data_IF_453446875749
#
_entry.id   IF_453446875749
#
_cell.length_a   1.000
_cell.length_b   1.000
_cell.length_c   1.000
_cell.angle_alpha   90.00
_cell.angle_beta   90.00
_cell.angle_gamma   90.00
#
_symmetry.space_group_name_H-M   'P 1'
#
loop_
_entity.id
_entity.type
_entity.pdbx_description
1 polymer ?
#
# COMPACT_ATOMS: atom_id res chain seq x y z
N UNK A 1 -49.10 -13.20 25.69
CA UNK A 1 -48.15 -12.72 24.76
C UNK A 1 -46.94 -13.62 24.80
N UNK A 2 -46.02 -14.40 24.83
CA UNK A 2 -44.93 -14.49 24.84
C UNK A 2 -44.11 -15.15 23.14
N UNK A 3 -44.35 -14.38 22.52
CA UNK A 3 -43.96 -14.56 21.34
C UNK A 3 -43.35 -12.93 20.77
N UNK A 4 -42.64 -11.85 21.30
CA UNK A 4 -42.31 -10.90 21.14
C UNK A 4 -40.79 -10.97 21.99
N UNK A 5 -40.66 -11.83 22.88
CA UNK A 5 -39.20 -11.85 23.49
C UNK A 5 -38.06 -12.42 22.66
N UNK A 6 -38.52 -13.73 22.16
CA UNK A 6 -37.83 -14.69 21.15
C UNK A 6 -37.44 -13.85 19.81
N UNK A 7 -38.79 -13.44 19.02
CA UNK A 7 -38.34 -12.17 17.78
C UNK A 7 -37.23 -11.49 17.98
N UNK A 8 -37.42 -10.89 18.34
CA UNK A 8 -37.16 -9.55 19.00
C UNK A 8 -35.32 -9.90 19.18
N UNK A 9 -35.27 -10.90 20.19
CA UNK A 9 -33.28 -11.44 20.12
C UNK A 9 -32.88 -12.26 19.22
N UNK A 10 -33.82 -12.43 18.11
CA UNK A 10 -33.04 -13.93 17.10
C UNK A 10 -32.86 -12.24 15.68
N UNK A 11 -33.69 -10.77 15.65
CA UNK A 11 -33.51 -10.34 15.18
C UNK A 11 -31.92 -8.63 15.51
N UNK A 12 -31.55 -8.90 16.84
CA UNK A 12 -30.76 -8.63 17.35
C UNK A 12 -29.42 -9.07 16.93
N UNK A 13 -29.66 -10.73 17.27
CA UNK A 13 -28.80 -11.59 16.96
C UNK A 13 -27.76 -11.31 15.62
N UNK A 14 -29.27 -11.63 14.45
CA UNK A 14 -29.11 -11.57 13.13
C UNK A 14 -28.24 -9.94 12.67
N UNK A 15 -28.74 -9.15 13.15
CA UNK A 15 -27.80 -7.45 12.92
C UNK A 15 -26.74 -7.63 13.53
N UNK A 16 -26.01 -8.11 14.43
CA UNK A 16 -24.73 -8.46 15.30
C UNK A 16 -24.43 -9.47 14.31
N UNK A 17 -24.59 -10.40 13.76
CA UNK A 17 -23.58 -11.06 13.19
C UNK A 17 -23.59 -10.60 11.10
N UNK A 18 -24.38 -9.50 11.09
CA UNK A 18 -24.31 -9.12 9.87
C UNK A 18 -23.43 -7.40 10.20
N UNK A 19 -23.34 -7.27 10.81
CA UNK A 19 -22.41 -6.08 11.43
C UNK A 19 -21.07 -6.36 11.37
N UNK A 20 -20.77 -8.00 12.55
CA UNK A 20 -19.04 -8.43 12.43
C UNK A 20 -18.73 -9.16 11.21
N UNK A 21 -19.95 -9.27 10.41
CA UNK A 21 -19.18 -10.11 8.61
C UNK A 21 -18.25 -8.71 7.86
N UNK A 22 -19.67 -7.55 8.08
CA UNK A 22 -19.00 -6.15 7.34
C UNK A 22 -17.79 -5.51 7.97
N UNK A 23 -17.22 -5.34 9.17
CA UNK A 23 -16.33 -5.40 9.91
C UNK A 23 -14.91 -5.79 9.71
N UNK A 24 -15.38 -7.26 9.38
CA UNK A 24 -14.19 -8.26 8.66
C UNK A 24 -13.62 -8.27 7.18
N UNK A 25 -14.65 -7.24 6.43
CA UNK A 25 -14.19 -7.05 4.80
C UNK A 25 -13.22 -5.75 4.76
N UNK A 26 -12.98 -5.42 5.44
CA UNK A 26 -12.03 -3.99 5.35
C UNK A 26 -10.74 -4.29 5.63
N UNK A 27 -10.44 -5.82 5.57
CA UNK A 27 -9.15 -6.21 5.27
C UNK A 27 -8.47 -6.82 3.97
N UNK A 28 -8.60 -6.03 2.40
CA UNK A 28 -7.99 -6.72 1.76
C UNK A 28 -8.11 -5.54 0.64
N UNK A 29 -7.95 -4.28 0.89
CA UNK A 29 -7.48 -3.30 -0.05
C UNK A 29 -6.44 -2.29 0.34
N UNK A 30 -5.97 -2.29 1.40
CA UNK A 30 -4.71 -2.51 1.60
C UNK A 30 -3.97 -3.68 1.63
N UNK A 31 -3.32 -3.98 0.69
CA UNK A 31 -1.92 -3.94 0.10
C UNK A 31 -0.99 -3.45 0.86
N UNK A 32 -0.86 -3.53 1.72
CA UNK A 32 0.18 -2.58 2.47
C UNK A 32 1.88 -2.71 1.69
N UNK A 33 1.89 -1.84 1.11
CA UNK A 33 2.95 -1.75 0.57
C UNK A 33 4.07 -1.84 1.24
N UNK A 34 5.20 -2.77 1.22
CA UNK A 34 6.02 -3.44 1.93
C UNK A 34 6.82 -1.87 2.33
N UNK A 35 6.81 -2.10 3.62
CA UNK A 35 7.61 -0.75 4.38
C UNK A 35 8.85 -0.38 3.37
N UNK A 36 9.03 -1.58 3.10
CA UNK A 36 10.57 -0.70 2.28
C UNK A 36 10.77 -2.21 1.30
N UNK A 37 11.91 -1.64 0.17
CA UNK A 37 11.71 -2.70 -0.74
C UNK A 37 13.26 -3.57 0.14
N UNK A 38 12.78 -5.07 0.46
CA UNK A 38 14.44 -6.11 1.43
C UNK A 38 14.48 -6.81 0.03
N UNK A 39 13.91 -6.81 -1.19
CA UNK A 39 14.65 -7.80 -2.72
C UNK A 39 14.55 -6.58 -3.54
N UNK A 40 15.52 -6.84 -4.36
CA UNK A 40 15.29 -5.91 -5.61
C UNK A 40 15.79 -6.38 -7.07
N UNK A 41 15.06 -6.31 -7.95
CA UNK A 41 15.18 -6.90 -8.97
C UNK A 41 15.90 -6.11 -10.01
N UNK A 42 17.21 -7.10 -10.67
CA UNK A 42 17.92 -6.36 -12.33
C UNK A 42 16.94 -6.56 -13.49
N UNK A 43 16.07 -6.74 -13.69
CA UNK A 43 15.72 -7.37 -14.88
C UNK A 43 14.62 -6.40 -15.60
N UNK A 44 13.87 -5.95 -14.84
CA UNK A 44 12.50 -5.15 -15.17
C UNK A 44 12.79 -3.86 -16.10
N UNK A 45 12.16 -3.85 -17.15
CA UNK A 45 12.42 -3.43 -18.40
C UNK A 45 10.96 -2.66 -18.67
N UNK A 46 10.47 -2.35 -17.43
CA UNK A 46 8.87 -2.03 -17.73
C UNK A 46 8.58 -0.43 -18.68
N UNK A 47 8.23 -0.28 -19.68
CA UNK A 47 8.15 0.63 -20.51
C UNK A 47 6.91 1.56 -20.21
N UNK A 48 6.20 1.33 -18.76
CA UNK A 48 4.75 2.28 -18.81
C UNK A 48 5.35 2.46 -17.16
N UNK A 49 6.47 3.01 -16.89
CA UNK A 49 6.29 3.82 -15.00
C UNK A 49 5.59 5.02 -15.16
N UNK A 50 4.59 4.79 -14.51
CA UNK A 50 3.57 5.69 -13.72
C UNK A 50 4.30 6.57 -12.50
N UNK A 51 4.86 5.92 -11.43
CA UNK A 51 5.60 6.57 -10.59
C UNK A 51 6.65 6.24 -10.23
N UNK A 52 7.33 7.10 -9.40
CA UNK A 52 9.25 6.82 -9.24
C UNK A 52 9.64 7.33 -8.10
N UNK A 53 10.20 6.23 -6.85
CA UNK A 53 10.85 6.80 -5.85
C UNK A 53 12.12 6.35 -5.26
N UNK A 54 12.93 7.08 -5.36
CA UNK A 54 14.21 6.60 -4.92
C UNK A 54 14.49 6.41 -3.19
N UNK A 55 14.08 4.89 -3.01
CA UNK A 55 14.68 4.64 -1.63
C UNK A 55 15.93 4.70 -1.25
N UNK A 56 16.04 5.03 -0.19
CA UNK A 56 17.38 5.13 1.01
C UNK A 56 17.57 4.04 1.49
N UNK A 57 18.78 3.20 1.64
CA UNK A 57 18.52 2.58 2.70
C UNK A 57 18.66 2.25 3.77
N UNK A 58 18.12 1.65 4.74
CA UNK A 58 17.47 1.55 6.18
C UNK A 58 17.82 0.73 6.85
N UNK A 59 17.77 0.29 8.31
CA UNK A 59 17.65 -1.05 9.08
C UNK A 59 16.37 -2.00 8.22
N UNK A 60 17.04 -3.32 7.27
CA UNK A 60 16.09 -4.23 6.67
C UNK A 60 15.96 -3.76 5.04
N UNK A 61 16.26 -2.48 4.63
CA UNK A 61 15.29 -1.94 3.46
C UNK A 61 16.86 -2.04 2.79
N UNK A 62 16.56 -2.24 1.70
CA UNK A 62 18.00 -2.30 0.49
C UNK A 62 17.60 -0.85 -0.21
N UNK A 63 18.90 -0.04 -0.77
CA UNK A 63 18.93 0.86 -1.71
C UNK A 63 17.99 0.42 -2.89
N UNK A 64 17.24 0.82 -3.25
CA UNK A 64 16.42 1.12 -4.55
C UNK A 64 15.62 1.95 -5.41
N UNK A 65 14.63 1.70 -6.55
CA UNK A 65 13.98 2.43 -7.03
C UNK A 65 12.40 1.86 -7.07
N UNK A 66 11.72 2.45 -6.38
CA UNK A 66 10.27 1.95 -6.43
C UNK A 66 9.72 2.34 -7.48
N UNK A 67 9.24 1.74 -8.26
CA UNK A 67 8.44 1.76 -9.80
C UNK A 67 7.23 1.46 -9.49
N UNK A 68 6.41 2.17 -9.77
CA UNK A 68 4.69 1.93 -9.70
C UNK A 68 4.41 2.25 -11.37
N UNK A 69 3.77 1.34 -12.07
CA UNK A 69 3.25 0.99 -13.11
C UNK A 69 1.78 2.05 -13.29
N UNK A 70 1.05 1.88 -14.72
CA UNK A 70 -0.29 2.51 -14.64
C UNK A 70 -1.31 1.27 -14.28
N UNK A 71 -0.76 0.08 -14.30
CA UNK A 71 -1.55 -0.91 -13.10
C UNK A 71 -1.47 -0.94 -11.95
N UNK A 72 -0.74 -0.14 -11.34
CA UNK A 72 -0.53 -0.06 -9.85
C UNK A 72 0.56 -1.48 -9.66
N UNK A 73 1.18 -1.45 -9.92
CA UNK A 73 1.76 -2.90 -9.17
C UNK A 73 3.50 -2.02 -9.38
N UNK A 74 3.82 -2.28 -8.08
CA UNK A 74 4.80 -1.97 -7.67
C UNK A 74 6.48 -2.96 -7.66
N UNK A 75 7.26 -2.19 -8.60
CA UNK A 75 8.40 -3.03 -8.53
C UNK A 75 9.70 -2.86 -7.43
N UNK A 76 10.58 -3.37 -6.70
CA UNK A 76 11.49 -3.20 -6.62
C UNK A 76 12.89 -3.17 -7.27
N UNK A 77 13.45 -2.43 -8.37
CA UNK A 77 14.45 -2.36 -9.15
C UNK A 77 16.26 -1.52 -8.27
N UNK A 78 16.59 -2.22 -8.89
CA UNK A 78 18.31 -1.85 -8.02
C UNK A 78 18.82 -0.24 -8.64
N UNK A 79 19.18 0.43 -8.28
CA UNK A 79 19.53 1.52 -8.56
C UNK A 79 20.77 1.55 -10.21
N UNK A 80 20.83 0.39 -10.99
CA UNK A 80 21.54 0.43 -11.82
C UNK A 80 21.48 -0.57 -13.15
N UNK A 81 20.26 -0.60 -13.24
CA UNK A 81 19.84 -1.22 -14.95
C UNK A 81 20.31 0.03 -15.61
N UNK A 82 20.45 0.12 -16.65
CA UNK A 82 20.74 0.89 -18.15
C UNK A 82 19.92 1.55 -18.51
N UNK A 83 18.14 0.96 -18.39
CA UNK A 83 16.99 1.21 -19.10
C UNK A 83 16.42 2.11 -18.51
N UNK A 84 16.61 2.34 -16.65
CA UNK A 84 16.23 3.49 -15.78
C UNK A 84 16.93 4.69 -15.94
N UNK A 85 18.44 4.53 -15.92
CA UNK A 85 19.45 5.22 -15.82
C UNK A 85 19.05 6.20 -17.36
N UNK A 86 18.24 5.52 -18.32
CA UNK A 86 18.14 6.25 -19.83
C UNK A 86 16.71 6.85 -19.37
N UNK A 87 15.42 6.49 -18.90
CA UNK A 87 14.46 6.98 -18.66
C UNK A 87 14.78 8.41 -17.57
N UNK A 88 15.56 8.04 -16.77
CA UNK A 88 16.20 9.45 -15.85
C UNK A 88 16.88 10.51 -16.78
N UNK A 89 17.57 9.76 -17.61
CA UNK A 89 17.92 11.02 -18.61
C UNK A 89 17.08 12.05 -19.20
N UNK A 90 15.98 11.07 -19.57
CA UNK A 90 14.64 11.05 -20.15
C UNK A 90 13.61 12.29 -19.98
N UNK A 91 14.10 12.50 -18.22
CA UNK A 91 13.35 13.32 -17.36
C UNK A 91 12.72 12.82 -16.56
N UNK A 92 12.74 11.71 -16.27
CA UNK A 92 12.14 10.90 -15.06
C UNK A 92 12.67 11.12 -14.08
N UNK A 93 11.77 11.71 -12.96
CA UNK A 93 12.17 12.09 -11.81
C UNK A 93 11.48 11.17 -10.73
N UNK A 94 12.63 10.62 -10.03
CA UNK A 94 12.54 9.79 -9.12
C UNK A 94 12.64 10.18 -7.79
N UNK A 95 11.75 11.22 -7.14
CA UNK A 95 12.28 12.07 -5.53
C UNK A 95 12.70 10.49 -4.78
N UNK A 96 13.32 11.12 -3.65
CA UNK A 96 13.41 10.15 -2.44
C UNK A 96 12.49 10.09 -1.80
N UNK A 97 11.91 8.45 -1.40
CA UNK A 97 10.62 8.24 -0.91
C UNK A 97 9.83 9.10 0.61
N UNK A 98 9.31 9.69 0.20
CA UNK A 98 8.30 10.65 0.93
C UNK A 98 7.69 10.26 2.27
N UNK A 99 7.96 8.40 2.98
CA UNK A 99 7.24 7.84 3.75
C UNK A 99 7.70 8.12 5.05
N UNK A 100 8.30 9.34 4.88
CA UNK A 100 9.06 9.96 6.60
C UNK A 100 7.76 11.25 6.71
N UNK A 101 6.74 11.57 5.76
CA UNK A 101 5.76 12.26 6.18
C UNK A 101 4.81 12.07 6.42
N UNK A 102 3.82 10.52 6.38
CA UNK A 102 3.06 10.38 6.70
C UNK A 102 2.39 9.87 8.01
N UNK A 103 3.46 9.85 8.89
CA UNK A 103 3.19 9.53 10.21
C UNK A 103 2.79 11.04 11.11
N UNK A 104 2.63 12.32 10.90
CA UNK A 104 2.81 13.05 11.38
C UNK A 104 0.66 14.06 11.12
N UNK A 105 -0.56 13.19 10.58
CA UNK A 105 -1.54 13.59 10.30
C UNK A 105 -2.53 12.08 10.20
N UNK A 106 -2.59 11.63 11.01
CA UNK A 106 -3.81 11.08 11.83
C UNK A 106 -3.62 10.71 13.25
N UNK A 107 -3.23 11.58 13.68
CA UNK A 107 -4.05 12.10 15.08
C UNK A 107 -4.55 13.53 15.73
N UNK A 108 -5.56 13.96 14.88
CA UNK A 108 -6.02 15.13 15.21
C UNK A 108 -7.40 14.83 14.38
N UNK A 109 -8.73 15.10 15.22
CA UNK A 109 -10.25 14.60 15.17
C UNK A 109 -10.64 13.57 15.79
N UNK A 110 -10.38 13.68 17.04
CA UNK A 110 -11.32 12.61 18.34
C UNK A 110 -11.76 13.99 18.78
N UNK A 111 -12.89 14.34 19.15
CA UNK A 111 -13.66 15.08 20.02
C UNK A 111 -14.53 14.28 20.81
#
# INVERSE_FOLDING_TARGET
MRMTLTFSRWICLLTLAAVMIFSASEVDSFKVAPSCCINVQSGISEKKVQRCYKQVPRHNCLEAYVIITDQNKMFCVKPTPSWLTERMNQGLKCPNDISKRRRFELFDDVE
#
